data_IF_850229163576
#
_entry.id   IF_850229163576
#
_cell.length_a   1.000
_cell.length_b   1.000
_cell.length_c   1.000
_cell.angle_alpha   90.00
_cell.angle_beta   90.00
_cell.angle_gamma   90.00
#
_symmetry.space_group_name_H-M   'P 1'
#
loop_
_entity.id
_entity.type
_entity.pdbx_description
1 polymer ?
#
# COMPACT_ATOMS: atom_id res chain seq x y z
N UNK A 1 -4.61 -1.98 -26.18
CA UNK A 1 -5.38 -1.03 -25.67
C UNK A 1 -5.28 -1.31 -23.81
N UNK A 2 -4.57 -0.48 -23.25
CA UNK A 2 -4.78 -0.02 -21.48
C UNK A 2 -6.04 -0.18 -20.84
N UNK A 3 -6.72 -0.89 -20.43
CA UNK A 3 -7.98 -0.41 -20.22
C UNK A 3 -7.97 0.19 -18.32
N UNK A 4 -6.44 0.14 -18.08
CA UNK A 4 -6.22 1.05 -17.16
C UNK A 4 -6.52 2.56 -16.79
N UNK A 5 -6.77 3.68 -16.17
CA UNK A 5 -6.73 5.43 -16.26
C UNK A 5 -6.25 5.44 -14.80
N UNK A 6 -5.03 5.79 -15.43
CA UNK A 6 -4.17 6.19 -14.35
C UNK A 6 -4.55 7.48 -13.55
N UNK A 7 -4.70 7.21 -11.61
CA UNK A 7 -4.86 8.60 -11.31
C UNK A 7 -3.78 8.96 -10.48
N UNK A 8 -2.56 7.60 -10.17
CA UNK A 8 -1.30 8.43 -9.24
C UNK A 8 -0.67 6.99 -9.88
N UNK A 9 1.02 7.66 -9.80
CA UNK A 9 1.78 6.26 -10.26
C UNK A 9 3.09 7.17 -9.62
N UNK A 10 4.13 6.14 -9.17
CA UNK A 10 5.34 6.39 -8.67
C UNK A 10 5.84 5.07 -9.14
N UNK A 11 6.93 5.55 -10.45
CA UNK A 11 7.90 4.73 -10.69
C UNK A 11 9.09 4.17 -9.47
N UNK A 12 9.93 3.19 -9.63
CA UNK A 12 10.66 3.14 -8.84
C UNK A 12 12.25 3.35 -9.85
N UNK A 13 12.43 4.60 -8.75
CA UNK A 13 13.97 5.20 -9.33
C UNK A 13 14.82 4.38 -8.00
N UNK A 14 15.55 3.69 -8.33
CA UNK A 14 16.73 3.20 -7.71
C UNK A 14 16.73 2.13 -6.50
N UNK A 15 15.46 0.94 -6.74
CA UNK A 15 15.77 -0.10 -6.04
C UNK A 15 14.46 0.55 -5.55
N UNK A 16 13.81 1.47 -4.80
CA UNK A 16 12.67 1.74 -4.14
C UNK A 16 10.98 0.72 -4.85
N UNK A 17 10.11 0.77 -3.74
CA UNK A 17 8.89 0.09 -4.07
C UNK A 17 8.10 1.34 -5.20
N UNK A 18 8.00 0.55 -6.70
CA UNK A 18 7.19 1.16 -7.13
C UNK A 18 5.28 1.06 -6.64
N UNK A 19 4.63 1.50 -7.16
CA UNK A 19 2.89 2.19 -6.51
C UNK A 19 2.44 2.61 -8.20
N UNK A 20 1.19 1.95 -8.50
CA UNK A 20 0.36 2.49 -9.39
C UNK A 20 -1.05 2.47 -8.97
N UNK A 21 -1.99 3.79 -8.59
CA UNK A 21 -3.14 3.94 -8.50
C UNK A 21 -3.70 3.98 -9.91
N UNK A 22 -4.99 3.12 -10.00
CA UNK A 22 -5.68 3.44 -11.17
C UNK A 22 -7.48 2.88 -10.98
N UNK A 23 -7.88 3.20 -12.09
CA UNK A 23 -9.51 2.59 -12.44
C UNK A 23 -9.72 1.94 -13.38
N UNK A 24 -10.12 0.86 -13.53
CA UNK A 24 -10.35 0.22 -15.20
C UNK A 24 -11.88 0.93 -15.27
N UNK A 25 -12.04 1.31 -16.41
CA UNK A 25 -12.55 1.45 -17.17
C UNK A 25 -14.17 1.29 -17.16
N UNK A 26 -14.09 -0.03 -17.09
CA UNK A 26 -15.32 -0.90 -17.19
C UNK A 26 -15.85 -1.40 -16.48
N UNK A 27 -15.21 -0.65 -14.75
CA UNK A 27 -15.52 -1.16 -13.07
C UNK A 27 -15.86 0.19 -12.94
N UNK A 28 -17.31 0.11 -12.08
CA UNK A 28 -17.71 1.35 -11.69
C UNK A 28 -17.40 1.68 -10.27
N UNK A 29 -16.70 2.81 -9.59
CA UNK A 29 -16.84 3.00 -7.98
C UNK A 29 -15.52 2.35 -7.16
N UNK A 30 -14.83 1.24 -7.96
CA UNK A 30 -13.63 0.49 -7.76
C UNK A 30 -12.28 1.58 -8.17
N UNK A 31 -11.29 1.65 -7.27
CA UNK A 31 -9.66 1.90 -7.46
C UNK A 31 -8.91 0.84 -7.21
N UNK A 32 -8.04 0.77 -7.72
CA UNK A 32 -7.07 -0.44 -7.76
C UNK A 32 -5.86 0.09 -7.16
N UNK A 33 -5.51 -0.25 -5.83
CA UNK A 33 -3.73 0.17 -5.74
C UNK A 33 -2.66 -1.27 -6.10
N UNK A 34 -2.05 -0.67 -7.37
CA UNK A 34 -0.59 -2.22 -7.18
C UNK A 34 0.61 -1.60 -7.22
N UNK A 35 0.98 -2.71 -6.25
CA UNK A 35 1.97 -2.58 -4.97
C UNK A 35 3.46 -3.17 -5.38
N UNK A 36 4.39 -2.90 -6.02
CA UNK A 36 5.78 -3.69 -6.43
C UNK A 36 6.71 -3.34 -5.31
N UNK A 37 7.62 -4.81 -5.54
CA UNK A 37 8.62 -4.61 -4.18
C UNK A 37 8.17 -4.21 -3.10
N UNK A 38 6.98 -4.70 -2.55
CA UNK A 38 6.16 -4.88 -1.14
C UNK A 38 6.11 -6.44 -0.63
N UNK A 39 6.57 -6.32 0.76
CA UNK A 39 5.95 -8.21 1.39
C UNK A 39 4.66 -8.19 1.66
N UNK A 40 3.52 -9.03 1.53
CA UNK A 40 2.38 -8.94 1.48
C UNK A 40 2.54 -10.32 2.53
N UNK A 41 1.50 -10.47 3.44
CA UNK A 41 1.06 -11.56 4.04
C UNK A 41 -0.59 -11.92 4.08
N UNK A 42 -0.88 -13.04 3.84
CA UNK A 42 -2.34 -13.17 3.62
C UNK A 42 -2.88 -14.33 4.69
N UNK A 43 -3.95 -13.66 5.30
CA UNK A 43 -4.57 -14.59 6.19
C UNK A 43 -5.66 -15.33 5.62
N UNK A 44 -5.83 -16.31 4.68
CA UNK A 44 -7.08 -17.33 4.32
C UNK A 44 -7.96 -16.81 5.70
N UNK A 45 -9.77 -16.66 4.57
CA UNK A 45 -11.24 -16.60 5.54
C UNK A 45 -10.97 -18.04 6.62
N UNK A 46 -10.72 -18.55 6.25
CA UNK A 46 -10.63 -20.43 7.06
C UNK A 46 -9.30 -20.52 7.82
N UNK A 47 -8.30 -19.66 7.88
CA UNK A 47 -8.20 -19.76 8.91
C UNK A 47 -8.24 -19.73 10.53
N UNK A 48 -7.66 -21.05 10.74
CA UNK A 48 -7.86 -20.70 12.59
C UNK A 48 -6.73 -19.72 13.58
N UNK A 49 -5.86 -18.95 12.50
CA UNK A 49 -4.58 -18.04 12.87
C UNK A 49 -5.00 -16.71 12.62
N UNK A 50 -5.12 -15.54 13.62
CA UNK A 50 -5.48 -14.56 13.61
C UNK A 50 -6.75 -13.99 12.55
N UNK A 51 -7.11 -12.98 12.60
CA UNK A 51 -8.46 -12.51 11.81
C UNK A 51 -8.56 -12.86 10.67
N UNK A 52 -9.48 -13.98 10.09
CA UNK A 52 -9.73 -14.59 9.58
C UNK A 52 -10.14 -13.20 7.92
N UNK A 53 -9.40 -13.52 6.97
CA UNK A 53 -9.27 -12.69 5.74
C UNK A 53 -9.05 -11.38 6.16
N UNK A 54 -7.71 -11.60 6.38
CA UNK A 54 -6.96 -9.64 6.68
C UNK A 54 -5.77 -10.36 5.74
N UNK A 55 -5.96 -9.15 4.70
CA UNK A 55 -4.26 -9.07 4.12
C UNK A 55 -3.31 -7.89 5.28
N UNK A 56 -2.31 -8.19 5.52
CA UNK A 56 -1.20 -7.14 6.31
C UNK A 56 -0.16 -7.18 4.81
N UNK A 57 -0.25 -5.79 4.14
CA UNK A 57 1.17 -5.20 3.53
C UNK A 57 1.87 -4.96 4.25
N UNK A 58 3.62 -5.07 4.20
CA UNK A 58 4.98 -4.45 4.53
C UNK A 58 5.59 -3.35 3.84
N UNK A 59 4.92 -2.49 4.17
CA UNK A 59 5.02 -0.65 3.17
C UNK A 59 6.79 -0.35 4.22
N UNK A 60 7.36 0.05 3.38
CA UNK A 60 9.00 1.09 3.97
C UNK A 60 8.00 2.03 3.96
N UNK A 61 8.53 2.84 4.97
CA UNK A 61 8.01 4.17 6.10
C UNK A 61 7.92 5.06 4.66
N UNK A 62 8.84 5.55 3.69
CA UNK A 62 8.55 6.17 2.48
C UNK A 62 7.62 5.48 1.52
N UNK A 63 7.35 4.40 0.99
CA UNK A 63 5.94 4.27 0.82
C UNK A 63 4.64 4.57 1.07
N UNK A 64 4.69 4.38 2.56
CA UNK A 64 3.40 4.83 3.43
C UNK A 64 3.18 5.92 3.49
N UNK A 65 4.50 6.95 3.46
CA UNK A 65 4.33 8.25 2.92
C UNK A 65 3.45 9.00 1.62
N UNK A 66 4.00 8.53 0.92
CA UNK A 66 4.05 8.50 -0.84
C UNK A 66 2.41 8.78 -0.77
N UNK A 67 1.96 7.61 -0.15
CA UNK A 67 0.16 7.13 0.11
C UNK A 67 -0.57 8.13 0.87
N UNK A 68 0.31 8.78 1.40
CA UNK A 68 -0.39 9.76 2.73
C UNK A 68 -0.84 9.17 3.51
N UNK A 69 0.11 7.71 4.11
CA UNK A 69 -0.93 7.33 5.07
C UNK A 69 -0.03 8.24 6.62
N UNK A 70 0.64 8.84 6.33
CA UNK A 70 1.35 9.53 7.49
C UNK A 70 0.33 10.43 7.92
N UNK A 71 -0.68 10.75 7.06
CA UNK A 71 -1.33 11.98 7.87
C UNK A 71 -2.94 11.54 7.99
N UNK A 72 -3.40 10.03 8.36
CA UNK A 72 -4.63 9.43 9.11
C UNK A 72 -3.86 9.33 10.19
N UNK A 73 -2.69 9.26 10.98
CA UNK A 73 -2.24 9.17 12.00
C UNK A 73 -1.85 10.38 13.02
N UNK A 74 -1.67 10.30 14.02
CA UNK A 74 -0.95 11.45 14.62
C UNK A 74 0.28 11.54 14.64
N UNK A 75 1.00 12.87 14.56
CA UNK A 75 2.51 13.08 14.15
C UNK A 75 2.93 12.39 15.07
N UNK A 76 2.89 12.21 16.70
CA UNK A 76 3.81 11.79 17.28
C UNK A 76 3.72 10.44 17.08
N UNK A 77 2.82 9.70 17.07
CA UNK A 77 2.94 8.49 16.63
C UNK A 77 3.81 7.44 14.88
N UNK A 78 3.38 9.12 14.47
CA UNK A 78 4.01 8.56 13.01
C UNK A 78 5.73 8.74 13.20
N UNK A 79 6.30 9.87 14.41
CA UNK A 79 7.71 10.19 14.31
C UNK A 79 8.54 8.88 14.79
N UNK A 80 7.41 8.27 15.92
CA UNK A 80 8.00 6.95 16.20
C UNK A 80 8.21 5.82 15.47
N UNK A 81 7.59 6.07 14.60
CA UNK A 81 7.37 4.58 13.88
C UNK A 81 8.55 4.94 12.30
N UNK A 82 9.27 6.47 12.59
CA UNK A 82 10.16 6.48 11.93
C UNK A 82 11.60 6.43 12.49
N UNK A 83 11.65 6.31 13.69
CA UNK A 83 12.98 6.25 14.83
C UNK A 83 13.20 4.77 14.31
N UNK A 84 14.74 4.88 13.84
CA UNK A 84 15.88 3.45 13.05
C UNK A 84 16.20 2.97 14.27
N UNK A 85 16.59 4.21 15.35
CA UNK A 85 17.54 3.08 16.71
C UNK A 85 15.80 2.15 17.52
N UNK A 86 14.67 1.88 17.12
CA UNK A 86 13.97 1.63 18.02
C UNK A 86 14.25 -0.29 18.20
#
# INVERSE_FOLDING_TARGET
>A
MSTKATLAHQNSEGGKPSWHLYEEVFEMGVVYLELEGVQVDVVMIDSPWDKAGTVRLRLPIETAKQLGLHTIVPSERWEMACDPDK
#
